data_IF_607062115966
#
_entry.id   IF_607062115966
#
_cell.length_a   1.000
_cell.length_b   1.000
_cell.length_c   1.000
_cell.angle_alpha   90.00
_cell.angle_beta   90.00
_cell.angle_gamma   90.00
#
_symmetry.space_group_name_H-M   'P 1'
#
loop_
_entity.id
_entity.type
_entity.pdbx_description
1 polymer ?
#
# COMPACT_ATOMS: atom_id res chain seq x y z
N UNK A 1 -63.83 2.34 -5.19
CA UNK A 1 -62.47 1.38 -4.24
C UNK A 1 -61.77 1.35 -5.70
N UNK A 2 -60.84 2.24 -6.26
CA UNK A 2 -59.91 2.15 -7.19
C UNK A 2 -58.92 3.72 -7.25
N UNK A 3 -58.05 3.45 -7.53
CA UNK A 3 -56.85 3.96 -8.25
C UNK A 3 -55.83 4.75 -6.44
N UNK A 4 -54.64 3.87 -6.90
CA UNK A 4 -53.62 4.47 -6.61
C UNK A 4 -52.03 3.31 -7.12
N UNK A 5 -52.21 3.54 -8.71
CA UNK A 5 -51.04 2.94 -9.02
C UNK A 5 -50.31 4.37 -10.32
N UNK A 6 -49.02 3.98 -9.95
CA UNK A 6 -48.38 4.65 -11.20
C UNK A 6 -48.03 6.30 -11.46
N UNK A 7 -47.35 6.82 -10.51
CA UNK A 7 -46.11 7.45 -11.04
C UNK A 7 -44.69 7.71 -10.22
N UNK A 8 -43.96 7.00 -10.06
CA UNK A 8 -42.63 6.85 -9.53
C UNK A 8 -42.22 8.12 -10.41
N UNK A 9 -41.70 8.93 -10.00
CA UNK A 9 -40.86 9.82 -11.18
C UNK A 9 -39.36 9.16 -11.68
N UNK A 10 -39.58 9.15 -12.63
CA UNK A 10 -38.22 8.57 -13.53
C UNK A 10 -36.98 9.07 -13.15
N UNK A 11 -37.23 10.44 -12.68
CA UNK A 11 -35.90 10.67 -12.11
C UNK A 11 -35.22 9.93 -10.61
N UNK A 12 -36.44 9.80 -9.26
CA UNK A 12 -35.72 8.70 -8.74
C UNK A 12 -35.48 7.51 -8.92
N UNK A 13 -35.87 6.61 -10.11
CA UNK A 13 -35.33 5.19 -10.52
C UNK A 13 -34.39 5.58 -11.41
N UNK A 14 -33.48 6.37 -11.91
CA UNK A 14 -32.42 6.89 -12.43
C UNK A 14 -31.18 7.17 -11.39
N UNK A 15 -31.51 8.06 -9.96
CA UNK A 15 -30.77 7.64 -9.06
C UNK A 15 -30.70 7.02 -8.28
N UNK A 16 -31.98 5.87 -8.06
CA UNK A 16 -31.41 4.70 -7.38
C UNK A 16 -30.68 4.03 -8.34
N UNK A 17 -30.54 3.48 -9.31
CA UNK A 17 -29.94 2.98 -10.26
C UNK A 17 -28.33 3.40 -10.15
N UNK A 18 -27.42 4.66 -10.25
CA UNK A 18 -26.41 5.23 -9.96
C UNK A 18 -26.18 5.02 -8.72
N UNK A 19 -26.62 5.02 -7.65
CA UNK A 19 -26.28 5.00 -6.34
C UNK A 19 -26.31 3.38 -5.97
N UNK A 20 -26.61 2.17 -6.48
CA UNK A 20 -26.65 0.98 -6.46
C UNK A 20 -24.82 0.56 -7.02
N UNK A 21 -24.65 1.43 -8.20
CA UNK A 21 -23.69 0.96 -9.13
C UNK A 21 -22.70 1.58 -8.73
N UNK A 22 -22.56 2.94 -8.11
CA UNK A 22 -21.37 3.70 -6.96
C UNK A 22 -21.19 2.88 -5.78
N UNK A 23 -22.37 1.99 -5.29
CA UNK A 23 -22.42 1.19 -3.91
C UNK A 23 -21.71 -0.23 -4.56
N UNK A 24 -21.82 -0.65 -5.49
CA UNK A 24 -21.28 -1.92 -6.15
C UNK A 24 -19.55 -1.64 -6.47
N UNK A 25 -18.76 -0.52 -6.62
CA UNK A 25 -17.94 0.10 -6.86
C UNK A 25 -17.16 0.40 -5.79
N UNK A 26 -17.66 1.08 -4.99
CA UNK A 26 -17.02 0.96 -3.51
C UNK A 26 -16.71 -0.10 -2.84
N UNK A 27 -17.53 -1.19 -2.99
CA UNK A 27 -17.60 -2.49 -2.29
C UNK A 27 -16.58 -3.35 -2.65
N UNK A 28 -16.23 -3.12 -4.38
CA UNK A 28 -15.21 -3.57 -4.80
C UNK A 28 -14.08 -3.03 -5.52
N UNK A 29 -14.21 -1.92 -5.19
CA UNK A 29 -12.70 -1.19 -4.99
C UNK A 29 -12.18 -0.90 -3.52
N UNK A 30 -12.71 -0.69 -2.51
CA UNK A 30 -12.25 -0.68 -1.86
C UNK A 30 -11.31 -1.75 -0.97
N UNK A 31 -11.46 -3.29 -1.11
CA UNK A 31 -10.92 -3.92 -0.80
C UNK A 31 -9.68 -4.76 -1.88
N UNK A 32 -9.52 -3.83 -2.78
CA UNK A 32 -8.58 -3.58 -3.91
C UNK A 32 -7.13 -3.10 -3.09
N UNK A 33 -7.33 -1.74 -2.20
CA UNK A 33 -6.94 -1.05 -1.58
C UNK A 33 -6.02 -1.84 -0.33
N UNK A 34 -5.57 -3.21 -0.56
CA UNK A 34 -4.70 -3.57 0.00
C UNK A 34 -3.30 -3.04 0.28
N UNK A 35 -3.01 -2.41 1.32
CA UNK A 35 -1.63 -1.99 1.56
C UNK A 35 -0.41 -2.39 1.43
N UNK A 36 0.07 -2.75 0.03
CA UNK A 36 1.59 -4.01 -0.26
C UNK A 36 1.97 -2.92 1.00
N UNK A 37 2.41 -3.77 2.06
CA UNK A 37 3.74 -3.23 3.32
C UNK A 37 5.04 -3.54 2.61
N UNK A 38 5.49 -2.62 1.64
CA UNK A 38 6.81 -2.68 0.82
C UNK A 38 7.01 -0.99 0.43
N UNK A 39 9.10 -1.07 0.29
CA UNK A 39 9.17 0.09 0.19
C UNK A 39 9.94 -0.41 -1.09
N UNK A 40 9.37 0.41 -2.48
CA UNK A 40 10.54 0.59 -3.51
C UNK A 40 11.44 1.52 -3.98
N UNK A 41 12.41 1.19 -4.08
CA UNK A 41 13.51 2.43 -4.86
C UNK A 41 13.84 1.33 -6.44
N UNK A 42 13.72 2.50 -7.29
CA UNK A 42 14.17 1.61 -8.79
C UNK A 42 15.74 1.56 -8.18
N UNK A 43 15.93 0.89 -9.62
CA UNK A 43 17.67 0.95 -9.71
C UNK A 43 17.98 -0.24 -10.77
N UNK A 44 19.47 -0.17 -11.55
CA UNK A 44 19.91 -1.31 -11.74
C UNK A 44 20.01 -2.54 -11.11
N UNK A 45 20.44 -2.29 -10.52
CA UNK A 45 20.00 -3.39 -9.24
C UNK A 45 19.39 -2.99 -8.36
N UNK A 46 18.38 -4.13 -7.68
CA UNK A 46 17.75 -4.49 -6.66
C UNK A 46 18.08 -4.87 -5.87
N UNK A 47 18.44 -4.21 -4.42
CA UNK A 47 18.67 -5.11 -3.43
C UNK A 47 17.82 -5.38 -2.59
N UNK A 48 17.70 -6.87 -2.02
CA UNK A 48 16.49 -7.11 -1.01
C UNK A 48 16.75 -6.15 0.56
N UNK A 49 15.34 -6.35 1.04
CA UNK A 49 15.93 -5.72 2.71
C UNK A 49 14.81 -5.85 3.55
N UNK A 50 15.46 -7.05 4.07
CA UNK A 50 14.41 -7.18 5.70
C UNK A 50 14.43 -6.58 6.88
N UNK A 51 13.48 -5.97 7.10
CA UNK A 51 13.94 -4.95 8.39
C UNK A 51 12.54 -5.21 9.55
N UNK A 52 12.95 -5.13 10.85
CA UNK A 52 11.68 -5.64 11.79
C UNK A 52 10.86 -3.95 12.70
N UNK A 53 9.99 -3.81 11.08
CA UNK A 53 9.54 -2.30 11.39
C UNK A 53 8.53 -2.26 12.13
N UNK A 54 7.85 -3.98 12.48
CA UNK A 54 6.51 -3.64 13.32
C UNK A 54 7.12 -5.25 14.76
N UNK A 55 6.67 -4.95 15.67
CA UNK A 55 6.34 -6.11 16.49
C UNK A 55 5.66 -7.70 16.27
N UNK A 56 5.75 -8.52 16.26
CA UNK A 56 5.14 -9.98 15.92
C UNK A 56 4.09 -9.25 16.25
N UNK A 57 2.82 -9.74 16.01
CA UNK A 57 1.20 -9.57 16.31
C UNK A 57 1.08 -10.54 17.42
N UNK A 58 0.25 -9.80 18.42
CA UNK A 58 0.17 -10.77 19.91
C UNK A 58 -0.79 -12.34 19.43
N UNK A 59 -1.63 -12.39 18.35
CA UNK A 59 -2.24 -12.93 17.76
C UNK A 59 -2.14 -13.73 16.97
N UNK A 60 -2.66 -15.46 16.48
CA UNK A 60 -2.90 -15.73 14.93
C UNK A 60 -2.89 -15.09 13.69
N UNK A 61 -3.77 -14.07 14.13
CA UNK A 61 -4.05 -12.94 13.35
C UNK A 61 -2.78 -12.56 12.20
N UNK A 62 -2.39 -12.21 11.17
CA UNK A 62 -1.30 -11.92 10.57
C UNK A 62 -1.05 -10.23 10.19
N UNK A 63 -1.85 -9.77 11.76
CA UNK A 63 -1.44 -8.37 11.97
C UNK A 63 -0.69 -8.04 12.93
N UNK A 64 0.63 -7.18 11.75
CA UNK A 64 1.66 -6.32 13.09
C UNK A 64 1.33 -6.25 13.75
N UNK A 65 2.30 -5.89 14.61
CA UNK A 65 2.34 -5.18 16.23
C UNK A 65 2.85 -4.00 15.96
N UNK A 66 3.26 -3.34 17.28
CA UNK A 66 3.67 -1.40 17.12
C UNK A 66 5.03 -1.49 16.25
N UNK A 67 4.96 -0.09 15.77
CA UNK A 67 6.47 -0.16 15.15
C UNK A 67 7.65 0.37 16.27
N UNK A 68 8.59 -0.42 15.80
CA UNK A 68 9.82 -0.65 16.14
C UNK A 68 10.67 0.64 15.42
N UNK A 69 10.74 2.04 16.22
CA UNK A 69 11.48 3.20 15.60
C UNK A 69 12.98 2.79 15.89
N UNK A 70 13.60 3.16 16.19
CA UNK A 70 14.96 2.65 16.23
C UNK A 70 15.65 1.30 16.06
N UNK A 71 14.96 0.25 15.90
CA UNK A 71 15.94 -1.12 15.61
C UNK A 71 15.30 -1.09 13.81
N UNK A 72 13.30 -1.03 13.78
CA UNK A 72 13.63 -1.38 11.83
C UNK A 72 13.48 -0.14 11.58
N UNK A 73 12.62 1.06 11.82
CA UNK A 73 12.80 2.10 11.35
C UNK A 73 14.18 2.30 10.76
N UNK A 74 15.12 2.85 11.37
CA UNK A 74 16.60 3.09 11.45
C UNK A 74 16.92 2.28 10.60
N UNK A 75 16.76 1.18 10.46
CA UNK A 75 18.03 0.26 9.47
C UNK A 75 17.62 0.62 8.28
N UNK A 76 16.11 0.52 8.03
CA UNK A 76 15.53 1.00 7.05
C UNK A 76 15.87 1.91 6.54
N UNK A 77 16.13 2.96 6.94
CA UNK A 77 16.25 4.56 6.43
C UNK A 77 17.89 4.30 6.53
N UNK A 78 18.25 3.92 7.19
CA UNK A 78 20.11 3.54 6.64
C UNK A 78 20.69 2.57 5.70
N UNK A 79 20.06 2.37 5.29
CA UNK A 79 19.70 1.05 4.06
C UNK A 79 19.57 2.50 2.94
N UNK A 80 18.47 3.05 3.01
CA UNK A 80 18.04 4.26 1.75
C UNK A 80 19.03 5.39 1.37
N UNK A 81 19.56 5.52 2.79
CA UNK A 81 20.78 6.71 3.17
C UNK A 81 22.47 6.14 2.60
N UNK A 82 22.16 5.00 2.36
CA UNK A 82 23.52 4.37 1.74
C UNK A 82 23.19 4.06 0.94
N UNK A 83 22.43 3.40 -0.06
CA UNK A 83 21.95 3.32 -1.35
C UNK A 83 22.15 4.82 -1.83
N UNK A 84 21.50 5.87 -1.58
CA UNK A 84 22.01 7.31 -2.14
C UNK A 84 23.22 7.81 -1.80
N UNK A 85 24.04 7.44 -1.02
CA UNK A 85 25.70 7.54 -0.82
C UNK A 85 26.15 7.10 -1.93
N UNK A 86 26.12 5.59 -2.50
CA UNK A 86 26.62 5.03 -3.44
C UNK A 86 26.33 5.72 -5.07
N UNK A 87 25.18 5.96 -5.38
CA UNK A 87 24.68 6.64 -6.59
C UNK A 87 24.92 7.83 -6.22
N UNK A 88 25.49 8.79 -5.62
CA UNK A 88 25.91 9.93 -5.66
C UNK A 88 27.86 10.06 -6.16
N UNK A 89 28.23 8.54 -5.64
CA UNK A 89 29.35 8.67 -5.44
C UNK A 89 30.28 8.31 -6.85
N UNK A 90 30.77 8.88 -8.04
CA UNK A 90 31.67 8.56 -9.29
C UNK A 90 32.16 7.41 -9.33
N UNK A 91 32.72 7.26 -7.90
CA UNK A 91 34.35 6.00 -8.03
C UNK A 91 33.30 5.01 -7.62
N UNK A 92 32.04 5.06 -7.00
CA UNK A 92 31.28 3.81 -6.62
C UNK A 92 30.24 3.08 -7.62
N UNK A 93 30.31 2.09 -8.30
CA UNK A 93 29.40 1.70 -9.53
C UNK A 93 28.88 2.72 -10.54
N UNK A 94 30.29 3.45 -10.87
CA UNK A 94 30.21 4.55 -12.36
C UNK A 94 29.14 4.25 -13.14
N UNK A 95 28.47 2.83 -13.61
CA UNK A 95 27.83 2.16 -14.70
C UNK A 95 26.49 1.78 -14.39
N UNK A 96 26.03 1.76 -13.00
CA UNK A 96 24.93 1.14 -12.00
C UNK A 96 24.82 1.56 -11.29
N UNK A 97 23.13 2.00 -11.28
CA UNK A 97 22.40 2.70 -10.27
C UNK A 97 21.75 1.59 -9.16
N UNK A 98 21.91 1.43 -7.62
CA UNK A 98 21.23 0.51 -6.69
C UNK A 98 19.92 1.11 -6.50
N UNK A 99 19.23 0.27 -6.31
CA UNK A 99 17.45 0.21 -5.88
C UNK A 99 17.78 -0.93 -4.73
N UNK A 100 16.08 -0.78 -3.84
CA UNK A 100 15.81 -1.59 -3.01
C UNK A 100 14.54 -1.44 -3.29
N UNK A 101 14.04 -3.45 -3.01
CA UNK A 101 12.72 -3.72 -2.75
C UNK A 101 12.75 -4.12 -1.03
N UNK A 102 12.28 -3.65 -0.15
CA UNK A 102 12.26 -3.86 1.04
C UNK A 102 11.19 -3.94 1.80
N UNK A 103 10.70 -5.12 2.48
CA UNK A 103 9.90 -5.81 3.56
C UNK A 103 10.06 -6.11 4.80
N UNK A 104 8.65 -5.75 5.30
CA UNK A 104 8.60 -6.27 7.18
C UNK A 104 8.51 -7.96 7.01
N UNK A 105 9.43 -8.33 8.36
CA UNK A 105 9.44 -9.69 8.40
C UNK A 105 8.45 -9.97 9.51
N UNK A 106 7.67 -8.92 9.42
CA UNK A 106 6.61 -9.27 11.02
C UNK A 106 5.14 -9.10 10.81
#
# INVERSE_FOLDING_TARGET
MTCASLYTPRLVQRYSLSILQILIIFLYVLPIISSVKQVTVPGQIVLGGLFPIHEAGRNASHQCGKIKADQGVQRMVAMLFALEKVNRDRQLLPQASLGAQILDTW
#
